data_IF_870796246300
#
_entry.id   IF_870796246300
#
_cell.length_a   1.000
_cell.length_b   1.000
_cell.length_c   1.000
_cell.angle_alpha   90.00
_cell.angle_beta   90.00
_cell.angle_gamma   90.00
#
_symmetry.space_group_name_H-M   'P 1'
#
loop_
_entity.id
_entity.type
_entity.pdbx_description
1 polymer ?
#
# COMPACT_ATOMS: atom_id res chain seq x y z
N UNK A 1 15.65 -19.36 -8.68
CA UNK A 1 13.94 -19.20 -7.77
C UNK A 1 13.00 -19.28 -8.46
N UNK A 2 11.91 -19.13 -7.68
CA UNK A 2 10.41 -19.82 -8.60
C UNK A 2 9.29 -18.62 -8.19
N UNK A 3 8.89 -17.60 -9.04
CA UNK A 3 8.17 -16.35 -8.47
C UNK A 3 6.64 -16.58 -9.01
N UNK A 4 5.46 -15.96 -8.57
CA UNK A 4 4.63 -15.93 -9.19
C UNK A 4 3.80 -14.14 -9.67
N UNK A 5 3.20 -13.84 -10.72
CA UNK A 5 2.55 -13.12 -10.81
C UNK A 5 0.83 -12.93 -10.84
N UNK A 6 0.17 -12.83 -9.94
CA UNK A 6 -0.97 -12.65 -9.56
C UNK A 6 -1.57 -11.52 -10.23
N UNK A 7 -3.08 -11.97 -11.39
CA UNK A 7 -3.24 -10.72 -11.61
C UNK A 7 -4.65 -10.99 -12.51
N UNK A 8 -5.08 -10.08 -12.85
CA UNK A 8 -6.54 -10.55 -13.67
C UNK A 8 -5.75 -10.51 -15.59
N UNK A 9 -4.21 -10.83 -15.43
CA UNK A 9 -3.97 -11.08 -16.80
C UNK A 9 -3.70 -9.98 -18.29
N UNK A 10 -3.58 -8.99 -17.87
CA UNK A 10 -3.74 -7.61 -18.48
C UNK A 10 -2.51 -7.59 -19.06
N UNK A 11 -2.18 -6.82 -19.83
CA UNK A 11 -1.15 -6.12 -20.92
C UNK A 11 0.43 -6.19 -19.84
N UNK A 12 0.27 -5.60 -19.21
CA UNK A 12 1.04 -5.09 -18.53
C UNK A 12 1.09 -6.25 -17.58
N UNK A 13 0.47 -6.93 -16.84
CA UNK A 13 0.95 -8.15 -16.14
C UNK A 13 1.82 -9.58 -17.07
N UNK A 14 0.84 -9.62 -18.43
CA UNK A 14 1.76 -10.45 -19.15
C UNK A 14 3.59 -9.73 -19.65
N UNK A 15 3.72 -8.42 -19.80
CA UNK A 15 5.04 -7.69 -19.61
C UNK A 15 6.01 -7.82 -18.45
N UNK A 16 5.15 -7.92 -17.62
CA UNK A 16 6.10 -8.11 -16.21
C UNK A 16 6.63 -9.61 -16.09
N UNK A 17 5.52 -10.83 -16.36
CA UNK A 17 5.74 -12.09 -16.43
C UNK A 17 7.17 -12.65 -17.14
N UNK A 18 7.13 -12.05 -18.67
CA UNK A 18 7.98 -12.32 -19.54
C UNK A 18 9.12 -11.59 -19.05
N UNK A 19 9.28 -10.57 -18.84
CA UNK A 19 10.77 -10.03 -18.28
C UNK A 19 10.81 -10.87 -17.07
N UNK A 20 10.23 -10.94 -16.37
CA UNK A 20 10.33 -12.33 -14.76
C UNK A 20 11.48 -13.65 -15.54
N UNK A 21 10.40 -14.07 -16.72
CA UNK A 21 11.44 -15.24 -16.92
C UNK A 21 12.62 -14.95 -17.53
N UNK A 22 13.59 -13.97 -17.50
CA UNK A 22 14.27 -13.98 -18.45
C UNK A 22 15.33 -14.12 -16.86
N UNK A 23 14.79 -13.79 -15.17
CA UNK A 23 15.52 -13.94 -14.33
C UNK A 23 15.35 -14.94 -13.09
N UNK A 24 13.73 -15.43 -13.28
CA UNK A 24 13.52 -16.50 -12.28
C UNK A 24 13.44 -17.88 -13.42
N UNK A 25 13.78 -18.86 -12.71
CA UNK A 25 13.91 -20.53 -13.32
C UNK A 25 12.21 -20.80 -13.91
N UNK A 26 10.99 -20.36 -13.29
CA UNK A 26 9.86 -20.35 -13.08
C UNK A 26 9.18 -19.30 -12.63
N UNK A 27 7.90 -18.43 -13.40
CA UNK A 27 7.71 -17.56 -13.33
C UNK A 27 5.95 -17.93 -13.83
N UNK A 28 5.00 -18.74 -12.29
CA UNK A 28 3.57 -18.89 -12.66
C UNK A 28 2.60 -17.25 -13.07
N UNK A 29 1.95 -17.39 -14.34
CA UNK A 29 1.02 -16.29 -14.25
C UNK A 29 -0.60 -16.95 -13.48
N UNK A 30 -1.07 -16.12 -12.34
CA UNK A 30 -1.75 -16.67 -11.54
C UNK A 30 -3.23 -15.86 -11.65
N UNK A 31 -4.24 -16.29 -12.32
CA UNK A 31 -5.36 -15.21 -12.63
C UNK A 31 -6.40 -14.99 -11.10
N UNK A 32 -6.07 -13.97 -10.54
CA UNK A 32 -6.84 -13.66 -9.39
C UNK A 32 -8.30 -13.93 -9.06
N UNK A 33 -9.00 -14.38 -9.97
CA UNK A 33 -10.24 -15.02 -9.96
C UNK A 33 -9.99 -16.24 -9.43
N UNK A 34 -9.65 -16.98 -9.53
CA UNK A 34 -9.34 -18.50 -9.28
C UNK A 34 -8.76 -18.64 -7.78
N UNK A 35 -8.47 -17.51 -7.20
CA UNK A 35 -8.10 -17.66 -5.81
C UNK A 35 -8.91 -17.87 -4.91
N UNK A 36 -8.80 -18.81 -3.62
CA UNK A 36 -9.85 -18.88 -2.72
C UNK A 36 -8.96 -18.99 -1.54
N UNK A 37 -9.97 -18.36 -0.71
CA UNK A 37 -9.20 -18.30 0.93
C UNK A 37 -10.26 -19.12 1.83
N UNK A 38 -9.28 -20.19 2.78
CA UNK A 38 -10.02 -20.57 3.82
C UNK A 38 -9.08 -20.23 5.11
N UNK A 39 -10.17 -19.72 6.37
CA UNK A 39 -9.52 -19.65 7.22
C UNK A 39 -9.61 -20.52 8.53
N UNK A 40 -9.17 -20.82 9.23
CA UNK A 40 -9.93 -21.80 10.33
C UNK A 40 -8.28 -21.63 11.52
N UNK A 41 -8.64 -22.69 12.84
CA UNK A 41 -8.15 -22.52 14.30
C UNK A 41 -6.23 -22.50 13.66
N UNK A 42 -5.82 -22.91 12.94
CA UNK A 42 -4.53 -22.77 13.04
C UNK A 42 -3.75 -21.81 11.78
N UNK A 43 -3.93 -21.63 10.56
CA UNK A 43 -3.43 -21.52 9.41
C UNK A 43 -4.53 -20.54 8.26
N UNK A 44 -3.88 -19.39 7.58
CA UNK A 44 -4.11 -19.27 6.58
C UNK A 44 -4.29 -19.86 5.19
N UNK A 45 -5.05 -20.91 4.51
CA UNK A 45 -5.01 -21.37 3.39
C UNK A 45 -5.44 -20.79 2.25
N UNK A 46 -4.77 -20.51 1.47
CA UNK A 46 -4.39 -19.68 0.05
C UNK A 46 -4.86 -21.08 -1.08
N UNK A 47 -5.90 -21.13 -1.97
CA UNK A 47 -6.33 -21.75 -3.01
C UNK A 47 -6.09 -21.35 -4.23
N UNK A 48 -5.60 -22.08 -5.46
CA UNK A 48 -6.08 -21.71 -7.07
C UNK A 48 -6.42 -22.50 -7.24
N UNK A 49 -8.19 -23.02 -7.61
CA UNK A 49 -8.76 -23.63 -8.13
C UNK A 49 -8.92 -24.75 -7.59
N UNK A 50 -9.06 -24.54 -6.53
CA UNK A 50 -9.16 -25.63 -5.70
C UNK A 50 -7.96 -26.34 -4.66
N UNK A 51 -7.03 -26.10 -5.82
CA UNK A 51 -5.42 -26.79 -4.92
C UNK A 51 -4.90 -25.79 -4.41
N UNK A 52 -3.94 -26.15 -3.46
CA UNK A 52 -2.82 -25.43 -2.62
C UNK A 52 -2.18 -24.68 -3.56
N UNK A 53 -2.17 -22.91 -3.24
CA UNK A 53 -1.39 -22.92 -3.89
C UNK A 53 0.47 -22.79 -3.64
N UNK A 54 0.99 -22.62 -4.68
CA UNK A 54 2.50 -23.42 -4.74
C UNK A 54 3.03 -22.61 -3.42
N UNK A 55 4.50 -22.65 -3.47
CA UNK A 55 5.83 -22.18 -2.99
C UNK A 55 6.48 -21.16 -4.01
N UNK A 56 6.49 -20.11 -3.40
CA UNK A 56 7.35 -18.90 -4.63
C UNK A 56 8.62 -18.45 -3.77
N UNK A 57 9.63 -18.03 -3.98
CA UNK A 57 10.49 -17.12 -3.57
C UNK A 57 10.09 -15.38 -3.31
N UNK A 58 9.38 -15.05 -4.96
CA UNK A 58 8.77 -14.23 -4.90
C UNK A 58 6.97 -13.88 -5.10
N UNK A 59 6.40 -13.52 -4.53
CA UNK A 59 4.93 -12.89 -5.66
C UNK A 59 4.78 -11.62 -6.08
N UNK A 60 4.18 -11.57 -7.18
CA UNK A 60 3.80 -9.75 -7.18
C UNK A 60 2.78 -9.96 -7.30
N UNK A 61 1.61 -9.56 -6.41
CA UNK A 61 0.07 -9.39 -6.80
C UNK A 61 -0.46 -7.95 -7.30
N UNK A 62 -1.32 -8.07 -7.67
CA UNK A 62 -2.42 -7.12 -8.89
C UNK A 62 -3.31 -7.14 -8.52
N UNK A 63 -4.04 -5.69 -8.85
CA UNK A 63 -5.71 -5.84 -9.11
C UNK A 63 -5.90 -4.38 -8.60
N UNK A 64 -7.70 -4.85 -8.68
CA UNK A 64 -8.63 -3.51 -7.72
C UNK A 64 -8.79 -3.20 -7.27
N UNK A 65 -9.36 -2.10 -6.27
CA UNK A 65 -9.56 -1.99 -5.54
C UNK A 65 -11.13 -3.25 -4.80
N UNK A 66 -11.77 -3.91 -6.23
CA UNK A 66 -12.34 -4.97 -6.03
C UNK A 66 -12.03 -5.91 -5.27
N UNK A 67 -10.77 -6.57 -5.48
CA UNK A 67 -10.09 -7.62 -5.14
C UNK A 67 -9.08 -6.93 -3.63
N UNK A 68 -9.23 -5.96 -3.18
CA UNK A 68 -8.48 -5.90 -2.35
C UNK A 68 -8.06 -6.63 -0.89
N UNK A 69 -9.41 -7.16 -0.99
CA UNK A 69 -9.43 -8.03 0.57
C UNK A 69 -8.30 -9.54 0.69
N UNK A 70 -9.01 -9.90 -0.96
CA UNK A 70 -8.19 -11.24 -1.33
C UNK A 70 -6.57 -10.92 -1.00
N UNK A 71 -6.35 -9.75 -2.03
CA UNK A 71 -5.10 -9.17 -2.11
C UNK A 71 -4.15 -9.54 -0.94
N UNK A 72 -4.45 -8.74 0.13
CA UNK A 72 -5.18 -8.25 1.55
C UNK A 72 -4.21 -9.61 2.51
N UNK A 73 -5.19 -10.54 2.39
CA UNK A 73 -4.91 -11.99 2.74
C UNK A 73 -3.81 -12.82 2.12
N UNK A 74 -3.82 -12.85 0.94
CA UNK A 74 -2.71 -13.23 0.43
C UNK A 74 -1.54 -13.12 0.88
N UNK A 75 -1.24 -11.59 0.65
CA UNK A 75 0.08 -10.82 1.47
C UNK A 75 0.22 -11.50 2.51
N UNK A 76 -0.60 -10.83 3.61
CA UNK A 76 -0.78 -11.77 5.05
C UNK A 76 -0.32 -13.12 5.23
N UNK A 77 -0.67 -13.67 4.34
CA UNK A 77 -0.63 -15.27 4.26
C UNK A 77 0.81 -15.66 3.86
N UNK A 78 1.54 -15.08 3.28
CA UNK A 78 2.85 -14.88 2.05
C UNK A 78 3.38 -14.32 2.89
N UNK A 79 3.73 -13.25 3.80
CA UNK A 79 4.59 -12.39 4.28
C UNK A 79 6.22 -12.79 5.33
N UNK A 80 5.83 -14.07 5.54
CA UNK A 80 6.93 -14.66 5.92
C UNK A 80 7.88 -15.74 5.20
N UNK A 81 6.62 -16.18 4.36
CA UNK A 81 7.03 -17.13 3.22
C UNK A 81 8.33 -16.66 1.52
N UNK A 82 7.71 -15.36 1.38
CA UNK A 82 8.37 -15.29 0.14
C UNK A 82 8.40 -13.37 0.17
N UNK A 83 9.27 -13.15 -0.91
CA UNK A 83 8.93 -11.55 -0.72
C UNK A 83 8.19 -11.09 -1.92
N UNK A 84 7.72 -9.97 -0.72
CA UNK A 84 6.04 -9.27 -1.53
C UNK A 84 6.44 -7.52 -1.64
N UNK A 85 6.52 -7.53 -2.91
CA UNK A 85 6.70 -5.58 -3.18
C UNK A 85 5.75 -4.93 -2.42
N UNK A 86 4.77 -5.70 -2.28
CA UNK A 86 3.72 -4.71 -1.81
C UNK A 86 3.11 -5.68 -0.04
N UNK A 87 3.07 -4.44 0.87
CA UNK A 87 2.36 -5.22 2.15
C UNK A 87 1.10 -5.08 2.16
N UNK A 88 0.61 -6.54 3.21
CA UNK A 88 -1.32 -6.03 3.32
C UNK A 88 -2.05 -5.25 3.30
N UNK A 89 -1.46 -4.10 4.39
CA UNK A 89 -2.18 -2.80 4.79
C UNK A 89 -1.90 -2.12 3.25
N UNK A 90 -0.88 -2.05 2.60
CA UNK A 90 -0.52 -1.48 1.56
C UNK A 90 -2.24 -1.24 0.43
N UNK A 91 -2.65 -2.70 0.27
CA UNK A 91 -4.09 -2.49 -0.46
C UNK A 91 -5.18 -2.24 -0.58
N UNK A 92 -5.25 -1.75 1.53
CA UNK A 92 -6.57 -0.99 2.10
C UNK A 92 -6.04 0.49 1.68
N UNK A 93 -5.00 1.18 1.91
CA UNK A 93 -4.54 1.84 1.84
C UNK A 93 -4.71 2.94 0.46
N UNK A 94 -3.56 2.00 -0.62
CA UNK A 94 -3.76 2.92 -1.74
C UNK A 94 -4.32 2.43 -3.01
N UNK A 95 -5.94 1.94 -2.24
CA UNK A 95 -7.02 1.37 -3.20
C UNK A 95 -8.33 2.63 -2.35
N UNK A 96 -7.92 3.17 -1.54
CA UNK A 96 -8.75 4.35 -0.81
C UNK A 96 -8.23 5.37 -0.79
N UNK A 97 -8.41 6.47 -1.71
CA UNK A 97 -7.71 7.76 -1.73
C UNK A 97 -8.08 8.44 -0.46
N UNK A 98 -9.18 8.31 0.78
CA UNK A 98 -9.07 9.25 1.74
C UNK A 98 -8.10 8.41 2.97
N UNK A 99 -7.86 7.32 2.52
CA UNK A 99 -6.43 6.36 3.54
C UNK A 99 -5.33 6.48 3.29
N UNK A 100 -5.24 6.97 1.42
CA UNK A 100 -3.95 7.37 1.24
C UNK A 100 -3.59 8.92 1.39
N UNK A 101 -4.54 9.90 1.41
CA UNK A 101 -4.35 11.04 2.22
C UNK A 101 -3.73 11.41 3.44
N UNK A 102 -4.92 10.74 4.44
CA UNK A 102 -4.26 10.71 5.47
C UNK A 102 -2.96 9.89 6.09
N UNK A 103 -2.48 8.93 5.06
CA UNK A 103 -0.87 8.60 5.23
C UNK A 103 0.08 9.47 4.75
N UNK A 104 -0.14 10.37 3.88
CA UNK A 104 0.43 11.23 3.24
C UNK A 104 0.69 12.50 4.26
N UNK A 105 -0.07 12.61 5.48
CA UNK A 105 -0.36 13.54 6.14
C UNK A 105 0.35 13.36 7.32
N UNK A 106 0.54 11.86 7.76
CA UNK A 106 1.01 11.42 9.16
C UNK A 106 2.35 11.35 8.49
N UNK A 107 2.55 10.89 7.13
CA UNK A 107 4.26 11.48 6.71
C UNK A 107 4.79 12.77 6.37
N UNK A 108 4.38 13.73 6.88
CA UNK A 108 4.94 15.27 5.97
C UNK A 108 4.63 15.01 5.30
N UNK A 109 4.33 14.72 3.66
CA UNK A 109 4.41 14.40 2.19
C UNK A 109 2.90 15.38 1.90
N UNK A 110 3.62 16.72 0.95
CA UNK A 110 2.28 18.02 0.66
C UNK A 110 1.22 16.52 -0.38
N UNK A 111 0.47 17.17 0.21
CA UNK A 111 -1.11 17.02 -0.81
C UNK A 111 -2.13 17.96 -0.62
N UNK A 112 -3.23 17.67 -1.44
CA UNK A 112 -4.13 19.38 -1.62
C UNK A 112 -5.02 18.51 0.11
N UNK A 113 -5.51 19.94 0.16
CA UNK A 113 -6.63 19.83 1.48
C UNK A 113 -7.33 19.00 0.98
N UNK A 114 -8.21 18.13 2.29
CA UNK A 114 -8.93 16.91 1.74
C UNK A 114 -9.69 16.94 2.94
N UNK A 115 -11.29 16.94 2.97
CA UNK A 115 -12.23 17.28 3.90
C UNK A 115 -12.89 15.84 4.01
N UNK A 116 -13.44 15.46 5.12
CA UNK A 116 -14.39 14.32 4.72
C UNK A 116 -15.44 14.67 6.43
N UNK A 117 -16.91 14.45 5.85
CA UNK A 117 -17.57 14.60 6.67
C UNK A 117 -18.55 13.43 7.11
N UNK A 118 -19.43 13.55 8.05
CA UNK A 118 -20.03 11.82 8.74
C UNK A 118 -21.41 12.27 8.20
N UNK A 119 -21.66 13.45 8.17
CA UNK A 119 -23.37 14.06 7.63
C UNK A 119 -23.11 15.08 6.59
N UNK A 120 -24.29 14.80 5.48
CA UNK A 120 -25.35 16.41 4.79
C UNK A 120 -24.76 17.21 5.69
N UNK A 121 -25.76 17.41 6.48
CA UNK A 121 -25.86 18.62 7.01
C UNK A 121 -24.02 19.21 7.63
N UNK A 122 -23.59 18.37 8.31
CA UNK A 122 -21.51 18.97 8.57
C UNK A 122 -21.20 19.28 7.23
N UNK A 123 -21.17 18.06 6.07
CA UNK A 123 -20.97 18.60 4.33
C UNK A 123 -21.68 20.03 4.22
N UNK A 124 -22.83 20.63 4.38
CA UNK A 124 -23.24 21.44 3.81
C UNK A 124 -22.56 22.92 4.32
N UNK A 125 -22.77 22.68 5.79
CA UNK A 125 -21.47 23.76 6.51
C UNK A 125 -20.20 23.70 5.84
N UNK A 126 -19.82 23.06 6.10
CA UNK A 126 -18.06 22.93 5.39
C UNK A 126 -18.20 23.26 3.96
N UNK A 127 -19.01 23.41 3.12
CA UNK A 127 -19.23 23.56 2.06
C UNK A 127 -19.87 25.66 2.22
N UNK A 128 -19.97 25.59 2.92
CA UNK A 128 -20.23 27.34 3.34
C UNK A 128 -18.38 28.25 3.36
N UNK A 129 -17.64 27.24 4.40
CA UNK A 129 -16.64 27.80 4.72
C UNK A 129 -15.64 27.93 4.23
N UNK A 130 -15.32 26.49 2.82
CA UNK A 130 -14.71 25.87 1.92
C UNK A 130 -14.13 27.70 1.32
N UNK A 131 -12.82 27.49 0.55
CA UNK A 131 -12.47 27.99 -0.79
C UNK A 131 -12.98 27.17 -1.83
N UNK A 132 -13.43 27.88 -3.09
CA UNK A 132 -13.42 27.18 -3.91
C UNK A 132 -12.68 28.01 -4.95
N UNK A 133 -12.57 27.11 -6.67
CA UNK A 133 -13.05 25.86 -6.44
C UNK A 133 -12.63 24.62 -5.94
N UNK A 134 -13.83 23.56 -5.64
CA UNK A 134 -13.10 22.34 -5.15
C UNK A 134 -13.53 21.37 -5.44
N UNK A 135 -13.13 20.00 -5.58
CA UNK A 135 -13.58 18.64 -6.29
C UNK A 135 -14.39 17.62 -5.39
N UNK A 136 -15.09 17.06 -5.64
CA UNK A 136 -16.02 16.03 -5.07
C UNK A 136 -15.54 14.52 -5.69
N UNK A 137 -15.05 13.68 -5.23
CA UNK A 137 -14.69 12.35 -5.18
C UNK A 137 -15.44 11.00 -4.67
N UNK A 138 -15.46 10.19 -5.22
CA UNK A 138 -15.39 8.96 -4.46
C UNK A 138 -14.46 8.55 -3.58
N UNK A 139 -13.64 7.89 -2.37
CA UNK A 139 -12.81 7.57 -1.83
C UNK A 139 -12.38 5.88 -2.80
N UNK A 140 -13.02 5.40 -3.07
CA UNK A 140 -12.52 4.26 -4.11
C UNK A 140 -12.53 3.98 -5.42
N UNK A 141 -12.10 3.25 -6.42
CA UNK A 141 -12.19 3.96 -7.93
C UNK A 141 -11.26 3.97 -8.41
N UNK A 142 -11.22 4.28 -9.83
CA UNK A 142 -10.02 4.21 -10.46
C UNK A 142 -10.41 5.28 -12.14
N UNK A 143 -9.46 5.64 -13.12
CA UNK A 143 -9.97 6.13 -13.92
C UNK A 143 -10.35 7.74 -14.10
N UNK A 144 -10.73 8.01 -13.03
CA UNK A 144 -11.26 9.33 -13.10
C UNK A 144 -12.78 9.35 -13.39
N UNK A 145 -13.43 8.50 -12.72
CA UNK A 145 -14.68 8.29 -12.97
C UNK A 145 -15.15 8.62 -11.28
N UNK A 146 -16.30 9.10 -11.22
CA UNK A 146 -16.94 9.96 -10.11
C UNK A 146 -15.66 11.16 -9.30
N UNK A 147 -15.09 11.91 -10.37
CA UNK A 147 -14.38 12.80 -9.65
C UNK A 147 -15.55 14.15 -10.24
N UNK A 148 -15.80 15.52 -9.43
CA UNK A 148 -16.84 16.03 -10.05
C UNK A 148 -16.13 17.69 -9.34
N UNK A 149 -16.38 18.57 -10.57
CA UNK A 149 -15.68 19.54 -10.07
C UNK A 149 -17.07 21.06 -10.00
N UNK A 150 -16.57 21.72 -8.83
CA UNK A 150 -17.60 22.41 -8.50
C UNK A 150 -16.91 24.18 -8.01
N UNK A 151 -17.47 24.84 -8.96
CA UNK A 151 -16.66 26.54 -8.68
C UNK A 151 -17.42 27.30 -7.82
N UNK A 152 -18.35 27.12 -6.97
CA UNK A 152 -19.56 27.61 -6.28
C UNK A 152 -20.11 26.97 -5.07
N UNK A 153 -21.13 26.99 -4.19
CA UNK A 153 -21.50 26.43 -3.30
C UNK A 153 -22.95 26.04 -3.70
N UNK A 154 -23.51 26.70 -4.80
CA UNK A 154 -24.61 26.25 -5.40
C UNK A 154 -24.25 25.03 -6.15
N UNK A 155 -23.39 24.83 -7.21
CA UNK A 155 -22.92 23.66 -7.77
C UNK A 155 -22.35 22.83 -6.92
N UNK A 156 -21.66 22.85 -6.06
CA UNK A 156 -21.45 22.14 -4.95
C UNK A 156 -22.60 21.16 -4.14
N UNK A 157 -23.45 22.28 -3.61
CA UNK A 157 -24.29 21.99 -2.99
C UNK A 157 -25.57 20.86 -3.51
N UNK A 158 -25.44 21.25 -5.16
CA UNK A 158 -26.85 20.58 -6.29
C UNK A 158 -25.72 18.95 -6.04
N UNK A 159 -24.12 18.67 -6.21
CA UNK A 159 -23.76 17.45 -6.48
C UNK A 159 -23.74 17.04 -5.32
N UNK A 160 -23.59 17.34 -3.87
CA UNK A 160 -23.89 16.74 -2.64
C UNK A 160 -25.39 16.33 -2.48
N UNK A 161 -26.43 16.55 -2.92
CA UNK A 161 -27.88 16.14 -3.06
C UNK A 161 -27.75 15.38 -4.12
N UNK A 162 -27.26 15.20 -4.62
CA UNK A 162 -27.17 14.08 -5.52
C UNK A 162 -26.50 12.83 -5.29
N UNK A 163 -25.43 12.82 -5.03
CA UNK A 163 -24.59 12.19 -4.19
C UNK A 163 -25.09 11.44 -2.64
N UNK A 164 -26.27 12.29 -2.19
CA UNK A 164 -26.22 11.82 -1.14
C UNK A 164 -27.79 11.21 -1.60
N UNK A 165 -28.71 11.36 -2.30
CA UNK A 165 -30.01 10.90 -2.74
C UNK A 165 -29.33 8.91 -3.54
N UNK A 166 -28.36 8.72 -3.88
CA UNK A 166 -27.62 7.80 -4.36
C UNK A 166 -26.84 6.73 -3.28
N UNK A 167 -26.66 7.77 -2.65
CA UNK A 167 -26.04 6.92 -1.41
C UNK A 167 -24.66 6.89 -1.55
N UNK A 168 -23.98 7.61 -1.73
CA UNK A 168 -22.93 7.05 -2.31
C UNK A 168 -21.87 8.08 -1.42
N UNK A 169 -20.56 7.40 -1.17
CA UNK A 169 -19.58 7.86 -0.24
C UNK A 169 -18.99 9.15 -1.14
N UNK A 170 -18.54 10.17 -0.43
CA UNK A 170 -17.48 11.04 -1.02
C UNK A 170 -16.70 11.80 0.00
N UNK A 171 -15.55 12.26 -0.89
CA UNK A 171 -14.50 13.24 -0.01
C UNK A 171 -14.49 14.84 -0.87
N UNK A 172 -14.41 15.62 -0.29
CA UNK A 172 -14.27 17.04 -0.28
C UNK A 172 -12.83 17.16 -0.64
N UNK A 173 -12.08 17.78 -1.57
CA UNK A 173 -10.49 18.36 -1.84
C UNK A 173 -10.36 19.65 -2.59
N UNK A 174 -9.53 20.45 -2.04
CA UNK A 174 -9.20 21.41 -2.87
C UNK A 174 -9.24 21.40 -4.56
N UNK A 175 -9.13 22.13 -5.05
CA UNK A 175 -8.95 22.46 -6.36
C UNK A 175 -7.89 22.65 -7.02
N UNK A 176 -6.96 22.43 -7.39
CA UNK A 176 -5.61 23.01 -7.87
C UNK A 176 -5.58 22.91 -8.99
N UNK A 177 -5.50 24.46 -9.84
CA UNK A 177 -5.04 24.53 -11.09
C UNK A 177 -3.44 24.22 -11.33
N UNK A 178 -4.02 23.32 -12.52
CA UNK A 178 -2.45 22.35 -13.27
C UNK A 178 -2.53 22.72 -14.75
N UNK A 179 -3.39 23.53 -14.91
CA UNK A 179 -3.74 23.96 -16.66
C UNK A 179 -3.83 22.35 -17.37
N UNK A 180 -4.68 21.51 -16.96
CA UNK A 180 -4.95 20.00 -17.19
C UNK A 180 -4.07 18.97 -17.32
N UNK A 181 -2.90 19.40 -16.12
CA UNK A 181 -1.72 19.00 -16.29
C UNK A 181 -1.39 18.02 -14.77
N UNK A 182 -0.71 16.52 -14.89
CA UNK A 182 -0.05 15.44 -13.96
C UNK A 182 1.14 14.85 -14.21
N UNK A 183 1.83 14.85 -13.27
CA UNK A 183 3.11 14.20 -13.26
C UNK A 183 2.83 12.63 -12.35
N UNK A 184 3.00 11.84 -13.90
CA UNK A 184 2.84 10.33 -12.88
C UNK A 184 4.60 9.97 -13.05
N UNK A 185 4.84 9.86 -11.80
CA UNK A 185 6.39 8.98 -11.32
C UNK A 185 5.77 7.71 -11.09
N UNK A 186 6.79 6.83 -12.03
CA UNK A 186 6.81 5.20 -11.65
C UNK A 186 8.33 5.10 -10.65
N UNK A 187 7.45 4.67 -9.43
CA UNK A 187 8.29 3.68 -8.57
C UNK A 187 8.79 2.48 -8.44
N UNK A 188 9.91 2.27 -8.06
CA UNK A 188 10.68 0.46 -8.10
C UNK A 188 11.70 0.72 -7.05
N UNK A 189 11.68 0.06 -6.26
CA UNK A 189 12.19 0.14 -5.02
C UNK A 189 12.27 1.46 -4.04
N UNK A 190 13.34 2.12 -3.83
CA UNK A 190 14.13 3.56 -4.12
C UNK A 190 14.35 3.87 -5.00
N UNK A 191 13.77 4.51 -6.28
CA UNK A 191 13.73 4.72 -7.63
C UNK A 191 12.91 5.19 -8.08
N UNK A 192 12.39 6.62 -8.80
CA UNK A 192 11.85 6.67 -9.67
C UNK A 192 12.56 6.11 -11.10
N UNK A 193 11.70 5.31 -11.66
CA UNK A 193 12.45 4.51 -12.68
C UNK A 193 11.91 5.18 -14.38
N UNK A 194 10.83 5.85 -14.21
CA UNK A 194 10.51 6.27 -15.14
C UNK A 194 9.08 7.31 -14.89
N UNK A 195 9.47 8.64 -15.73
CA UNK A 195 8.34 9.53 -15.15
C UNK A 195 7.40 10.14 -16.62
N UNK A 196 6.80 10.65 -16.50
CA UNK A 196 5.63 11.08 -17.72
C UNK A 196 4.85 12.68 -17.54
N UNK A 197 5.07 13.33 -18.02
CA UNK A 197 3.66 14.61 -17.84
C UNK A 197 2.86 14.19 -18.45
N UNK A 198 1.33 14.27 -17.97
CA UNK A 198 0.61 13.67 -18.73
C UNK A 198 -0.61 15.32 -18.53
N UNK A 199 -1.04 15.50 -19.81
CA UNK A 199 -2.05 16.53 -20.48
C UNK A 199 -3.57 16.03 -20.58
N UNK A 200 -4.40 16.53 -20.53
CA UNK A 200 -5.59 16.43 -20.38
C UNK A 200 -5.85 17.11 -22.26
N UNK A 201 -6.98 15.65 -22.68
CA UNK A 201 -7.94 16.47 -24.22
C UNK A 201 -8.41 17.67 -23.71
N UNK A 202 -8.19 19.06 -25.14
CA UNK A 202 -8.66 20.09 -25.13
C UNK A 202 -10.25 19.98 -24.45
N UNK A 203 -10.79 20.96 -23.75
CA UNK A 203 -11.92 21.21 -23.01
C UNK A 203 -12.21 20.52 -21.66
N UNK A 204 -11.11 19.28 -21.18
CA UNK A 204 -11.63 18.22 -19.77
C UNK A 204 -10.24 18.93 -18.85
N UNK A 205 -10.79 19.33 -18.01
CA UNK A 205 -10.02 19.47 -16.33
C UNK A 205 -9.18 18.24 -16.11
N UNK A 206 -9.29 16.88 -16.85
CA UNK A 206 -8.74 15.89 -16.31
C UNK A 206 -7.97 15.07 -17.12
N UNK A 207 -6.52 14.91 -16.68
CA UNK A 207 -5.29 14.82 -17.69
C UNK A 207 -5.29 13.21 -17.60
N UNK A 208 -6.28 12.32 -17.52
CA UNK A 208 -6.30 10.98 -17.48
C UNK A 208 -5.96 10.56 -19.01
N UNK A 209 -4.68 9.99 -19.46
CA UNK A 209 -4.34 9.29 -20.28
C UNK A 209 -5.49 8.29 -21.09
N UNK A 210 -5.92 7.67 -20.09
CA UNK A 210 -7.01 6.62 -20.88
C UNK A 210 -8.31 7.73 -21.30
N UNK A 211 -8.21 8.71 -21.04
CA UNK A 211 -9.74 9.90 -21.77
C UNK A 211 -9.19 10.03 -22.54
N UNK A 212 -8.14 10.38 -23.33
CA UNK A 212 -7.74 10.81 -24.57
C UNK A 212 -6.55 11.92 -24.42
N UNK A 213 -5.67 12.01 -23.01
CA UNK A 213 -4.58 12.52 -23.08
C UNK A 213 -3.12 12.55 -23.46
N UNK A 214 -2.54 13.08 -23.88
CA UNK A 214 -1.30 13.02 -24.69
C UNK A 214 0.06 12.90 -23.10
N UNK A 215 0.99 12.00 -23.22
CA UNK A 215 1.77 11.54 -22.15
C UNK A 215 3.33 11.92 -23.02
N UNK A 216 4.19 12.52 -21.90
CA UNK A 216 5.27 13.27 -22.37
C UNK A 216 6.31 12.30 -21.49
N UNK A 217 7.61 12.01 -21.93
CA UNK A 217 8.41 11.56 -20.72
C UNK A 217 9.05 13.23 -20.23
N UNK A 218 9.82 13.00 -19.03
CA UNK A 218 9.96 14.18 -18.71
C UNK A 218 11.02 13.69 -17.08
N UNK A 219 12.09 14.72 -17.30
CA UNK A 219 12.92 14.74 -15.75
C UNK A 219 12.41 15.40 -14.43
N UNK A 220 12.19 14.37 -13.65
CA UNK A 220 11.69 14.63 -12.07
C UNK A 220 12.85 15.29 -11.57
N UNK A 221 12.31 16.90 -10.88
CA UNK A 221 13.54 17.34 -9.94
C UNK A 221 14.02 16.43 -8.73
N UNK A 222 14.68 17.30 -8.06
CA UNK A 222 14.95 16.22 -6.65
C UNK A 222 14.20 16.16 -5.76
N UNK A 223 13.53 17.12 -5.73
CA UNK A 223 12.29 17.20 -4.79
C UNK A 223 11.13 16.33 -4.75
N UNK A 224 10.72 16.33 -6.12
CA UNK A 224 9.45 16.01 -6.44
C UNK A 224 9.84 14.28 -6.82
N UNK A 225 10.89 13.45 -7.12
CA UNK A 225 11.97 12.64 -7.26
C UNK A 225 11.56 11.86 -5.63
N UNK A 226 12.26 12.91 -4.30
CA UNK A 226 11.62 12.50 -3.09
C UNK A 226 10.36 12.63 -2.57
N UNK A 227 9.66 13.35 -2.97
CA UNK A 227 8.14 12.68 -2.49
C UNK A 227 7.67 11.60 -3.05
N UNK A 228 7.99 11.30 -3.81
CA UNK A 228 7.22 10.20 -4.65
C UNK A 228 8.27 8.98 -4.06
N UNK A 229 9.14 8.50 -3.68
CA UNK A 229 9.87 7.72 -3.29
C UNK A 229 9.58 7.90 -1.46
N UNK A 230 9.22 8.56 -1.28
CA UNK A 230 8.41 8.54 0.18
C UNK A 230 7.52 8.08 0.55
N UNK A 231 6.30 8.73 -0.35
CA UNK A 231 5.11 8.01 -0.40
C UNK A 231 5.10 6.80 -0.77
N UNK A 232 5.55 6.68 -1.67
CA UNK A 232 5.58 4.56 -1.91
C UNK A 232 5.84 4.17 -0.91
N UNK A 233 7.00 4.95 0.02
CA UNK A 233 7.46 4.03 1.63
C UNK A 233 6.63 4.21 2.70
N UNK A 234 5.96 5.38 2.80
CA UNK A 234 4.93 5.88 3.50
C UNK A 234 3.76 4.68 3.71
N UNK A 235 3.16 3.99 2.50
CA UNK A 235 2.53 3.39 1.86
C UNK A 235 2.41 1.82 2.17
N UNK A 236 3.95 1.41 2.11
CA UNK A 236 4.19 0.07 1.96
C UNK A 236 4.75 -0.71 0.70
N UNK A 237 4.83 0.20 -0.05
CA UNK A 237 4.71 -0.65 -1.38
C UNK A 237 6.69 -0.03 -2.39
N UNK A 238 6.80 -1.24 -2.49
CA UNK A 238 7.90 -0.61 -3.04
C UNK A 238 7.74 -0.91 -4.59
N UNK A 239 6.44 -1.42 -5.50
CA UNK A 239 6.31 -0.82 -7.20
C UNK A 239 4.82 -0.18 -7.08
N UNK A 240 4.87 1.09 -7.50
CA UNK A 240 3.22 2.13 -7.56
C UNK A 240 3.81 3.24 -8.49
N UNK A 241 3.05 3.34 -9.06
CA UNK A 241 2.63 5.11 -10.00
C UNK A 241 2.41 6.59 -9.35
N UNK A 242 2.94 6.62 -8.52
CA UNK A 242 2.70 7.83 -7.76
C UNK A 242 2.34 9.26 -8.93
N UNK A 243 0.90 10.02 -8.35
CA UNK A 243 0.50 10.84 -9.23
C UNK A 243 0.36 11.86 -8.48
N UNK A 244 1.16 13.34 -9.40
CA UNK A 244 1.67 14.23 -8.76
C UNK A 244 0.93 15.39 -9.87
N UNK A 245 0.21 15.98 -8.63
CA UNK A 245 -0.16 17.97 -9.09
C UNK A 245 1.46 19.09 -9.13
N UNK A 246 1.55 19.41 -9.92
CA UNK A 246 2.29 20.84 -10.24
C UNK A 246 1.87 22.14 -9.66
N UNK A 247 1.84 22.58 -8.73
CA UNK A 247 1.06 23.54 -7.91
C UNK A 247 2.19 24.71 -7.88
N UNK A 248 1.94 25.82 -7.89
CA UNK A 248 2.38 27.55 -7.70
C UNK A 248 2.92 27.24 -6.35
N UNK A 249 3.03 26.24 -5.02
CA UNK A 249 3.96 26.20 -4.21
C UNK A 249 4.79 24.67 -4.20
N UNK A 250 4.52 23.96 -5.01
CA UNK A 250 5.03 23.00 -4.93
C UNK A 250 4.57 21.35 -5.56
N UNK A 251 5.10 20.27 -5.15
CA UNK A 251 4.34 19.28 -5.94
C UNK A 251 3.27 18.73 -4.94
N UNK A 252 2.25 18.41 -5.22
CA UNK A 252 1.29 17.34 -4.28
C UNK A 252 0.96 16.49 -4.62
N UNK A 253 0.86 15.17 -3.50
CA UNK A 253 0.76 13.92 -4.00
C UNK A 253 -0.90 13.97 -4.19
N UNK A 254 -1.57 13.41 -5.37
CA UNK A 254 -2.93 12.96 -5.35
C UNK A 254 -3.43 11.74 -5.21
N UNK A 255 -2.92 10.75 -5.98
CA UNK A 255 -3.19 8.84 -5.86
C UNK A 255 -1.83 8.33 -5.73
N UNK A 256 -2.38 7.08 -5.91
CA UNK A 256 -0.85 6.62 -5.73
C UNK A 256 -1.75 4.54 -6.62
N UNK A 257 -1.04 4.58 -6.96
CA UNK A 257 -1.22 3.28 -8.42
C UNK A 257 -0.80 2.27 -7.81
N UNK A 258 -1.33 1.24 -7.15
CA UNK A 258 -0.56 0.22 -6.58
C UNK A 258 -0.06 -1.28 -7.61
N UNK A 259 -1.49 -0.76 -9.12
CA UNK A 259 -1.49 -1.81 -10.28
C UNK A 259 -0.95 -0.68 -11.75
N UNK A 260 -0.02 0.05 -11.64
CA UNK A 260 0.07 1.07 -12.27
C UNK A 260 0.12 0.48 -14.05
N UNK A 261 -0.74 0.26 -14.86
CA UNK A 261 -0.16 0.80 -16.28
C UNK A 261 1.06 0.62 -16.69
N UNK A 262 1.47 -0.06 -17.43
CA UNK A 262 3.05 0.22 -18.08
C UNK A 262 3.00 0.83 -19.37
N UNK A 263 1.91 0.47 -20.61
CA UNK A 263 1.91 0.51 -21.69
C UNK A 263 1.70 2.30 -21.97
N UNK A 264 1.14 2.93 -21.50
CA UNK A 264 1.51 4.55 -21.45
C UNK A 264 2.90 5.21 -21.32
N UNK A 265 3.53 4.97 -20.18
CA UNK A 265 4.39 5.16 -19.72
C UNK A 265 5.49 4.99 -20.20
N UNK A 266 5.93 3.32 -20.83
CA UNK A 266 7.05 2.45 -21.37
C UNK A 266 6.81 3.79 -23.14
N UNK A 267 5.94 3.99 -23.37
CA UNK A 267 5.56 4.18 -24.98
C UNK A 267 6.15 5.76 -24.88
N UNK A 268 5.69 6.27 -23.79
CA UNK A 268 6.42 8.05 -23.99
C UNK A 268 8.15 7.93 -23.20
N UNK A 269 8.46 7.32 -22.55
CA UNK A 269 9.77 7.00 -21.88
C UNK A 269 10.75 6.22 -22.86
N UNK A 270 10.19 4.99 -23.71
CA UNK A 270 10.48 4.31 -24.20
C UNK A 270 11.77 3.34 -23.19
N UNK A 271 11.51 3.50 -22.07
CA UNK A 271 11.92 2.94 -20.85
C UNK A 271 11.37 1.29 -20.50
N UNK A 272 12.15 0.29 -20.69
CA UNK A 272 11.51 -1.37 -20.44
C UNK A 272 11.08 -0.77 -18.82
N UNK A 273 10.55 -0.72 -18.37
CA UNK A 273 9.78 -0.64 -16.77
C UNK A 273 9.64 -1.85 -16.07
N UNK A 274 8.83 -2.93 -17.25
CA UNK A 274 8.74 -4.27 -16.94
C UNK A 274 10.25 -5.25 -16.74
N UNK A 275 10.95 -5.05 -17.19
CA UNK A 275 12.51 -4.99 -16.74
C UNK A 275 13.11 -4.59 -15.62
N UNK A 276 12.91 -3.49 -15.83
CA UNK A 276 13.11 -2.92 -14.19
C UNK A 276 12.60 -3.35 -13.30
N UNK A 277 11.39 -3.47 -13.42
CA UNK A 277 10.26 -4.45 -12.22
C UNK A 277 11.41 -5.98 -11.51
N UNK A 278 11.48 -6.81 -12.90
CA UNK A 278 11.97 -8.01 -12.89
C UNK A 278 12.65 -8.22 -11.94
N UNK A 279 14.10 -7.64 -12.63
CA UNK A 279 15.29 -7.43 -12.01
C UNK A 279 15.18 -6.67 -10.54
N UNK A 280 14.25 -6.17 -10.06
CA UNK A 280 14.20 -5.23 -8.58
C UNK A 280 14.03 -6.90 -7.87
N UNK A 281 12.31 -7.52 -7.99
CA UNK A 281 11.69 -8.41 -7.93
C UNK A 281 12.96 -9.70 -7.44
N UNK A 282 13.50 -9.72 -8.24
CA UNK A 282 14.76 -10.59 -8.14
C UNK A 282 15.66 -10.48 -7.02
N UNK A 283 16.33 -9.11 -7.12
CA UNK A 283 17.43 -8.81 -6.29
C UNK A 283 16.64 -9.12 -5.12
N UNK A 284 15.67 -8.71 -5.17
CA UNK A 284 14.71 -8.76 -3.39
C UNK A 284 14.62 -9.91 -2.82
N UNK A 285 13.85 -11.05 -3.80
CA UNK A 285 13.71 -12.06 -3.98
C UNK A 285 14.84 -13.03 -2.91
N UNK A 286 15.93 -12.55 -4.18
CA UNK A 286 16.94 -13.33 -3.10
C UNK A 286 17.75 -13.09 -2.09
N UNK A 287 17.96 -11.40 -1.75
CA UNK A 287 18.11 -10.78 -0.55
C UNK A 287 17.35 -11.22 0.24
N UNK A 288 15.99 -11.82 0.56
CA UNK A 288 15.06 -12.42 1.30
C UNK A 288 15.10 -13.53 1.77
N UNK A 289 15.36 -14.81 0.82
CA UNK A 289 15.79 -16.01 0.81
C UNK A 289 17.10 -16.04 1.25
N UNK A 290 18.04 -15.56 1.30
CA UNK A 290 19.76 -15.47 1.61
C UNK A 290 19.56 -15.27 3.34
N UNK A 291 18.61 -14.34 3.50
CA UNK A 291 18.48 -13.38 4.74
C UNK A 291 17.40 -14.53 5.62
N UNK A 292 16.55 -15.20 5.09
CA UNK A 292 16.14 -16.18 5.99
C UNK A 292 16.81 -18.25 5.76
N UNK A 293 17.43 -18.42 4.95
CA UNK A 293 18.52 -19.40 5.16
C UNK A 293 19.48 -18.61 6.12
N UNK A 294 19.92 -18.17 6.08
CA UNK A 294 21.04 -17.16 7.26
C UNK A 294 20.36 -17.06 8.55
N UNK A 295 19.02 -16.72 8.68
CA UNK A 295 17.96 -17.43 10.11
C UNK A 295 18.00 -18.89 10.47
N UNK A 296 17.95 -19.73 9.53
CA UNK A 296 17.91 -21.08 9.66
C UNK A 296 19.34 -21.95 10.39
N UNK A 297 20.18 -21.36 9.39
CA UNK A 297 21.50 -21.47 9.60
C UNK A 297 21.99 -21.06 11.44
N UNK A 298 21.66 -19.79 11.80
CA UNK A 298 22.02 -19.58 13.21
C UNK A 298 21.28 -20.33 14.05
N UNK A 299 20.31 -20.28 13.41
CA UNK A 299 18.98 -21.64 14.88
C UNK A 299 19.63 -22.62 14.60
N UNK A 300 19.69 -23.27 13.55
CA UNK A 300 20.13 -24.66 13.49
C UNK A 300 22.16 -24.64 14.28
N UNK A 301 23.09 -23.99 13.97
CA UNK A 301 23.97 -23.47 15.15
C UNK A 301 24.16 -23.50 16.51
N UNK A 302 22.77 -22.82 17.20
CA UNK A 302 22.74 -22.56 18.36
C UNK A 302 22.11 -23.52 18.90
N UNK A 303 21.25 -24.42 18.30
CA UNK A 303 20.17 -25.89 18.77
C UNK A 303 21.82 -26.96 18.86
N UNK A 304 22.60 -26.91 17.61
CA UNK A 304 23.59 -27.69 17.67
C UNK A 304 24.98 -27.64 18.83
N UNK A 305 25.15 -26.10 19.68
CA UNK A 305 25.85 -25.37 20.47
C UNK A 305 25.42 -25.71 21.85
N UNK A 306 24.18 -26.52 21.95
CA UNK A 306 23.26 -27.03 23.17
C UNK A 306 22.32 -25.65 23.42
N UNK A 307 22.87 -24.37 23.09
CA UNK A 307 22.15 -23.22 23.43
C UNK A 307 20.59 -23.62 22.67
N UNK A 308 19.84 -24.37 23.42
CA UNK A 308 18.36 -24.43 22.96
C UNK A 308 18.02 -23.30 23.84
N UNK A 309 17.20 -22.09 22.71
CA UNK A 309 16.59 -20.99 22.92
C UNK A 309 15.66 -21.18 23.94
N UNK A 310 14.70 -22.37 23.88
CA UNK A 310 14.21 -22.69 25.34
C UNK A 310 14.27 -22.68 26.62
N UNK A 311 15.76 -22.57 27.03
CA UNK A 311 16.28 -22.90 28.24
C UNK A 311 17.41 -22.52 28.81
N UNK A 312 17.82 -20.66 28.26
CA UNK A 312 18.31 -19.61 28.81
C UNK A 312 17.76 -18.51 29.08
N UNK A 313 17.66 -18.25 30.47
CA UNK A 313 16.99 -17.29 30.53
C UNK A 313 17.51 -15.88 30.63
N UNK A 314 17.16 -15.17 29.71
CA UNK A 314 16.97 -13.32 29.56
C UNK A 314 16.36 -13.28 28.19
N UNK A 315 14.89 -13.42 27.57
CA UNK A 315 14.31 -13.04 26.44
C UNK A 315 13.58 -11.78 26.61
N UNK A 316 14.47 -10.65 26.20
CA UNK A 316 13.61 -9.50 25.77
C UNK A 316 12.74 -9.88 24.92
N UNK A 317 11.59 -9.43 24.86
CA UNK A 317 10.26 -9.41 23.82
C UNK A 317 9.89 -7.96 23.45
N UNK A 318 9.63 -7.92 22.20
CA UNK A 318 9.40 -6.28 21.74
C UNK A 318 7.69 -6.54 21.77
N UNK A 319 6.80 -6.29 22.37
CA UNK A 319 5.37 -6.39 22.22
C UNK A 319 5.23 -4.83 22.49
N UNK A 320 3.62 -4.78 22.44
CA UNK A 320 3.17 -3.67 22.45
C UNK A 320 2.07 -4.30 23.41
N UNK A 321 2.16 -3.09 24.62
CA UNK A 321 1.43 -3.21 25.96
C UNK A 321 -0.38 -3.20 25.78
N UNK A 322 -0.47 -4.03 25.94
CA UNK A 322 -1.81 -4.29 25.65
C UNK A 322 -2.62 -4.39 27.03
N UNK A 323 -3.91 -3.52 26.95
CA UNK A 323 -4.81 -3.42 27.89
C UNK A 323 -5.99 -3.48 28.11
N UNK A 324 -6.54 -4.66 28.66
CA UNK A 324 -7.84 -5.19 28.65
C UNK A 324 -9.05 -4.29 29.90
N UNK A 325 -9.57 -3.68 30.05
CA UNK A 325 -10.19 -2.86 31.38
C UNK A 325 -8.91 -2.29 31.78
N UNK A 326 -9.26 -2.27 33.11
CA UNK A 326 -7.91 -2.17 34.66
C UNK A 326 -6.44 -3.00 34.61
N UNK A 327 -6.70 -4.11 33.38
CA UNK A 327 -5.38 -5.15 33.61
C UNK A 327 -4.15 -5.08 32.67
N UNK A 328 -3.60 -5.02 32.63
CA UNK A 328 -2.25 -5.43 31.22
C UNK A 328 -1.93 -6.71 31.31
N UNK A 329 -2.05 -7.00 29.89
CA UNK A 329 -2.26 -8.78 29.48
C UNK A 329 -1.03 -8.44 28.81
N UNK A 330 -0.13 -9.34 29.55
CA UNK A 330 1.29 -9.97 28.96
C UNK A 330 0.80 -10.71 27.82
N UNK A 331 1.65 -11.04 26.91
CA UNK A 331 1.64 -11.89 25.64
C UNK A 331 1.66 -13.30 26.15
N UNK A 332 1.09 -14.38 26.03
CA UNK A 332 0.90 -16.02 26.38
C UNK A 332 2.16 -16.38 26.68
N UNK A 333 3.46 -15.89 25.99
CA UNK A 333 4.28 -16.23 25.63
C UNK A 333 5.17 -15.64 26.97
N UNK A 334 4.82 -14.94 27.65
CA UNK A 334 5.50 -13.72 28.63
C UNK A 334 5.21 -14.85 30.04
N UNK A 335 4.10 -15.05 30.04
CA UNK A 335 2.87 -15.80 31.00
C UNK A 335 3.61 -17.02 31.38
N UNK A 336 3.99 -18.18 30.04
CA UNK A 336 4.50 -19.36 30.14
C UNK A 336 6.10 -18.95 30.71
N UNK A 337 7.29 -17.96 30.23
CA UNK A 337 8.36 -17.84 30.67
C UNK A 337 8.40 -17.31 32.41
N UNK A 338 7.62 -16.06 32.50
CA UNK A 338 7.64 -15.90 34.07
C UNK A 338 6.87 -16.50 35.33
N UNK A 339 6.04 -17.53 34.62
CA UNK A 339 5.33 -18.35 35.45
C UNK A 339 4.43 -17.38 36.26
N UNK A 340 3.91 -16.04 35.93
CA UNK A 340 3.01 -15.06 36.19
C UNK A 340 1.40 -15.61 36.05
N UNK A 341 0.60 -16.01 37.07
CA UNK A 341 -0.65 -16.20 37.42
C UNK A 341 -1.54 -14.86 37.98
N UNK A 342 -2.37 -14.84 37.37
CA UNK A 342 -3.55 -13.90 37.76
C UNK A 342 -4.03 -13.97 39.46
N UNK A 343 -3.94 -14.86 40.16
CA UNK A 343 -3.82 -15.84 41.42
C UNK A 343 -2.25 -15.25 42.68
N UNK A 344 -1.70 -14.88 42.26
CA UNK A 344 0.26 -14.51 42.55
C UNK A 344 -0.51 -12.93 43.15
N UNK A 345 0.20 -13.01 43.78
CA UNK A 345 0.23 -11.26 44.53
C UNK A 345 1.97 -11.02 44.10
N UNK A 346 2.06 -9.67 43.50
CA UNK A 346 3.27 -9.30 42.57
C UNK A 346 3.50 -7.88 42.83
N UNK A 347 4.89 -7.28 43.57
CA UNK A 347 5.16 -6.20 43.38
C UNK A 347 5.28 -5.26 41.87
N UNK A 348 4.18 -4.25 42.08
CA UNK A 348 4.77 -3.61 40.32
C UNK A 348 5.52 -2.02 41.07
N UNK A 349 6.47 -1.53 40.60
CA UNK A 349 7.31 -0.77 40.46
C UNK A 349 7.29 0.03 38.98
N UNK A 350 7.32 1.46 38.80
CA UNK A 350 7.54 2.08 37.10
C UNK A 350 8.22 3.69 37.79
N UNK A 351 9.29 4.04 37.06
CA UNK A 351 10.18 4.87 36.84
C UNK A 351 9.79 4.76 35.09
N UNK A 352 10.56 6.10 34.60
CA UNK A 352 10.50 6.83 32.91
C UNK A 352 11.11 5.70 32.33
N UNK A 353 10.16 5.43 31.63
CA UNK A 353 10.45 4.46 30.34
C UNK A 353 10.94 2.51 31.06
N UNK A 354 10.38 2.68 32.19
CA UNK A 354 10.43 1.48 32.64
C UNK A 354 9.35 0.73 33.42
N UNK A 355 9.10 -0.50 33.60
CA UNK A 355 7.92 -1.18 34.25
C UNK A 355 8.81 -2.18 34.80
N UNK A 356 8.69 -2.50 36.25
CA UNK A 356 9.65 -3.88 37.03
C UNK A 356 7.81 -4.46 37.44
N UNK A 357 7.92 -6.12 37.17
CA UNK A 357 6.65 -6.70 37.95
C UNK A 357 7.78 -7.95 38.55
N UNK A 358 7.65 -8.17 39.92
CA UNK A 358 8.16 -8.70 40.93
C UNK A 358 7.09 -9.63 41.65
N UNK A 359 7.65 -11.17 41.63
CA UNK A 359 6.71 -12.21 43.07
C UNK A 359 6.90 -11.02 44.04
N UNK A 360 5.78 -11.09 44.97
CA UNK A 360 5.68 -10.34 46.47
C UNK A 360 6.24 -10.97 47.40
#
# INVERSE_FOLDING_TARGET
MKAAVISLGSVSSQWTIEAMKTYFKVVDAIDIRGLEVKLGKKNIEILYNSKQLGEYDCIYAKGSFRYAQILRVLTTAYSHKCYLPLKAETFTLGHNKLLTQLKLQEAGIPMPKTYLTSTTISAKNLLESITYPIIMKFPEGSHGKGVMYADSYAGANSILDALTTLNQPFIIQEYIETEGTDIRAFVVGNKVVASMKRKAAKEEKRSNIHAGGTGEAIELDSQTKKIAIKTAKALGCDICGVDILESGLGPLVIEVNLSPGLQGITKSTKINIADKIAKFLFEKASEFKNYMEGKVKTSEILNECGIDREKHNDKEIIANLSLRGKKIVLPEIITEISDFDENQEVTISASKGKVVIKKF
#
